data_IF_514291161683
#
_entry.id   IF_514291161683
#
_cell.length_a   1.000
_cell.length_b   1.000
_cell.length_c   1.000
_cell.angle_alpha   90.00
_cell.angle_beta   90.00
_cell.angle_gamma   90.00
#
_symmetry.space_group_name_H-M   'P 1'
#
loop_
_entity.id
_entity.type
_entity.pdbx_description
1 polymer ?
#
# COMPACT_ATOMS: atom_id res chain seq x y z
N UNK A 1 17.35 18.81 -4.66
CA UNK A 1 17.41 17.95 -5.77
C UNK A 1 15.82 18.07 -6.47
N UNK A 2 15.38 18.30 -7.75
CA UNK A 2 14.36 18.54 -7.98
C UNK A 2 13.79 16.64 -8.29
N UNK A 3 11.94 17.05 -8.10
CA UNK A 3 11.13 16.39 -8.23
C UNK A 3 11.76 15.06 -9.11
N UNK A 4 11.30 15.52 -10.18
CA UNK A 4 12.16 14.65 -11.72
C UNK A 4 13.41 14.10 -11.40
N UNK A 5 14.21 14.58 -10.50
CA UNK A 5 15.49 13.75 -10.12
C UNK A 5 15.79 12.64 -9.25
N UNK A 6 14.60 13.14 -8.30
CA UNK A 6 14.22 11.88 -7.59
C UNK A 6 12.94 10.47 -7.56
N UNK A 7 12.36 10.85 -8.85
CA UNK A 7 11.48 9.92 -9.50
C UNK A 7 12.39 9.04 -10.27
N UNK A 8 13.49 9.52 -11.19
CA UNK A 8 14.54 9.18 -11.60
C UNK A 8 15.26 7.69 -10.70
N UNK A 9 15.77 8.17 -9.97
CA UNK A 9 16.34 7.56 -8.80
C UNK A 9 15.90 6.12 -8.56
N UNK A 10 14.48 6.93 -7.74
CA UNK A 10 13.27 5.82 -7.27
C UNK A 10 13.27 4.59 -8.07
N UNK A 11 12.90 4.73 -9.81
CA UNK A 11 12.86 4.47 -10.82
C UNK A 11 13.61 3.24 -11.23
N UNK A 12 14.94 3.82 -10.95
CA UNK A 12 16.06 2.94 -11.60
C UNK A 12 16.43 2.14 -10.25
N UNK A 13 16.61 2.23 -9.24
CA UNK A 13 16.57 1.68 -8.09
C UNK A 13 15.80 -0.07 -8.43
N UNK A 14 14.37 0.72 -8.97
CA UNK A 14 13.22 -0.49 -8.89
C UNK A 14 13.54 -1.59 -9.98
N UNK A 15 14.36 -1.04 -11.24
CA UNK A 15 14.83 -1.76 -12.63
C UNK A 15 15.74 -2.70 -11.83
N UNK A 16 16.97 -1.93 -11.47
CA UNK A 16 18.34 -2.75 -10.92
C UNK A 16 18.00 -3.45 -9.78
N UNK A 17 17.16 -3.54 -8.60
CA UNK A 17 17.12 -4.51 -7.85
C UNK A 17 15.43 -4.95 -7.73
N UNK A 18 14.90 -5.89 -7.14
CA UNK A 18 13.56 -6.71 -6.72
C UNK A 18 13.33 -5.90 -5.34
N UNK A 19 12.22 -4.76 -5.68
CA UNK A 19 11.92 -4.13 -4.72
C UNK A 19 10.51 -4.76 -4.46
N UNK A 20 9.98 -4.18 -2.78
CA UNK A 20 8.71 -4.24 -2.61
C UNK A 20 8.52 -2.94 -1.88
N UNK A 21 8.00 -2.56 -2.72
CA UNK A 21 7.63 -0.52 -2.06
C UNK A 21 5.74 -0.72 -1.70
N UNK A 22 5.79 -0.03 -0.27
CA UNK A 22 4.69 0.34 0.10
C UNK A 22 4.52 1.71 0.25
N UNK A 23 2.93 2.17 -0.27
CA UNK A 23 2.67 3.28 -0.79
C UNK A 23 1.43 3.60 0.49
N UNK A 24 1.56 3.71 1.44
CA UNK A 24 0.55 4.05 2.28
C UNK A 24 0.17 5.23 2.76
N UNK A 25 -1.16 5.41 2.29
CA UNK A 25 -1.91 6.43 2.50
C UNK A 25 -2.40 7.52 0.93
N UNK A 26 -2.72 6.71 0.14
CA UNK A 26 -3.02 7.34 -1.29
C UNK A 26 -4.28 7.79 -0.75
N UNK A 27 -5.06 8.98 -1.20
CA UNK A 27 -6.07 9.49 -0.99
C UNK A 27 -6.92 10.31 -1.94
N UNK A 28 -5.90 10.46 -3.16
CA UNK A 28 -6.54 11.16 -4.25
C UNK A 28 -5.79 10.42 -5.52
N UNK A 29 -6.59 10.80 -6.82
CA UNK A 29 -5.46 10.07 -8.28
C UNK A 29 -4.26 11.16 -8.47
N UNK A 30 -4.70 12.57 -7.82
CA UNK A 30 -3.40 13.12 -8.17
C UNK A 30 -2.19 13.46 -7.18
N UNK A 31 -2.80 12.89 -6.09
CA UNK A 31 -1.55 12.31 -5.30
C UNK A 31 -0.97 10.90 -5.97
N UNK A 32 -1.41 10.28 -6.60
CA UNK A 32 -0.86 9.48 -7.47
C UNK A 32 -0.05 9.94 -8.92
N UNK A 33 -0.50 10.69 -9.35
CA UNK A 33 -0.37 11.10 -10.53
C UNK A 33 1.34 11.77 -9.97
N UNK A 34 1.56 12.33 -9.03
CA UNK A 34 2.64 13.44 -8.73
C UNK A 34 3.57 12.51 -8.12
N UNK A 35 3.22 11.29 -8.19
CA UNK A 35 4.47 10.26 -7.75
C UNK A 35 4.79 9.11 -8.77
N UNK A 36 3.51 8.78 -9.69
CA UNK A 36 4.10 7.73 -10.47
C UNK A 36 5.09 7.82 -11.63
N UNK A 37 5.42 8.59 -11.51
CA UNK A 37 7.26 8.28 -12.34
C UNK A 37 8.19 8.21 -11.83
N UNK A 38 7.69 7.45 -10.30
CA UNK A 38 9.05 7.29 -9.90
C UNK A 38 9.27 5.95 -9.95
N UNK A 39 7.98 5.26 -10.38
CA UNK A 39 7.80 3.69 -10.50
C UNK A 39 7.87 3.08 -12.55
N UNK A 40 8.12 1.56 -12.00
CA UNK A 40 8.52 1.52 -13.42
C UNK A 40 7.19 0.53 -13.79
N UNK A 41 5.92 0.78 -13.88
CA UNK A 41 5.12 0.52 -13.63
C UNK A 41 4.24 -0.21 -15.03
N UNK A 42 4.95 0.21 -15.96
CA UNK A 42 4.78 0.14 -17.49
C UNK A 42 5.83 -1.00 -18.11
N UNK A 43 6.30 -1.33 -16.96
CA UNK A 43 7.89 -2.13 -17.27
C UNK A 43 7.92 -3.74 -16.68
N UNK A 44 8.23 -4.58 -17.22
CA UNK A 44 8.26 -5.91 -16.98
C UNK A 44 9.21 -5.78 -15.62
N UNK A 45 9.20 -5.62 -14.76
CA UNK A 45 10.02 -5.90 -13.18
C UNK A 45 9.66 -6.89 -12.24
N UNK A 46 10.28 -7.56 -11.47
CA UNK A 46 10.18 -8.63 -10.36
C UNK A 46 9.34 -7.55 -9.70
N UNK A 47 10.27 -6.51 -9.25
CA UNK A 47 9.30 -5.42 -8.54
C UNK A 47 7.77 -5.64 -8.10
N UNK A 48 7.77 -4.96 -6.31
CA UNK A 48 6.33 -5.60 -6.91
C UNK A 48 5.66 -3.53 -5.93
N UNK A 49 4.59 -2.88 -5.91
CA UNK A 49 4.06 -2.10 -4.80
C UNK A 49 2.39 -2.46 -4.48
N UNK A 50 3.01 -2.17 -3.58
CA UNK A 50 1.72 -2.39 -2.76
C UNK A 50 1.07 -1.06 -2.08
N UNK A 51 0.07 -0.84 -2.79
CA UNK A 51 -0.67 0.55 -1.89
C UNK A 51 -2.01 0.73 -1.17
N UNK A 52 -1.40 0.92 -0.09
CA UNK A 52 -2.99 0.80 0.76
C UNK A 52 -3.80 2.23 0.79
N UNK A 53 -4.85 2.43 0.79
CA UNK A 53 -6.00 3.62 0.23
C UNK A 53 -6.84 2.89 1.23
N UNK A 54 -7.49 4.65 2.08
CA UNK A 54 -9.03 4.53 2.83
C UNK A 54 -10.18 4.45 2.08
N UNK A 55 -9.38 4.80 0.74
CA UNK A 55 -10.98 5.41 -0.60
C UNK A 55 -11.39 4.45 -1.28
N UNK A 56 -11.61 3.27 -1.45
CA UNK A 56 -12.47 2.44 -2.15
C UNK A 56 -12.24 2.69 -3.57
N UNK A 57 -12.89 4.23 -4.04
CA UNK A 57 -12.97 4.75 -5.32
C UNK A 57 -11.52 4.75 -6.14
N UNK A 58 -10.62 5.46 -5.33
CA UNK A 58 -9.19 5.64 -5.91
C UNK A 58 -8.83 4.41 -5.93
N UNK A 59 -8.43 3.15 -4.98
CA UNK A 59 -8.22 1.99 -5.50
C UNK A 59 -8.61 1.38 -6.59
N UNK A 60 -10.24 1.51 -6.96
CA UNK A 60 -10.83 1.34 -8.30
C UNK A 60 -10.26 1.48 -9.52
N UNK A 61 -9.74 2.75 -9.31
CA UNK A 61 -9.47 3.76 -10.39
C UNK A 61 -8.00 3.78 -10.68
N UNK A 62 -7.23 3.06 -9.69
CA UNK A 62 -5.62 3.03 -9.40
C UNK A 62 -5.45 1.11 -10.48
N UNK A 63 -6.62 0.40 -9.85
CA UNK A 63 -6.05 -1.02 -10.01
C UNK A 63 -6.47 -0.67 -11.67
N UNK A 64 -5.00 -1.86 -12.35
CA UNK A 64 -5.01 -1.93 -13.81
C UNK A 64 -5.80 -3.74 -13.63
N UNK A 65 -6.08 -3.69 -14.84
CA UNK A 65 -7.08 -5.72 -15.23
C UNK A 65 -6.05 -6.61 -14.28
N UNK A 66 -4.79 -6.50 -13.80
CA UNK A 66 -4.10 -7.68 -13.42
C UNK A 66 -3.35 -7.38 -12.15
N UNK A 67 -4.46 -6.36 -11.35
CA UNK A 67 -3.41 -5.92 -10.04
C UNK A 67 -4.64 -6.76 -8.98
N UNK A 68 -4.14 -6.94 -7.62
CA UNK A 68 -4.83 -7.49 -6.84
C UNK A 68 -5.61 -6.79 -5.63
N UNK A 69 -6.56 -6.43 -5.89
CA UNK A 69 -7.36 -5.23 -5.20
C UNK A 69 -8.12 -6.69 -3.58
N UNK A 70 -7.25 -6.18 -2.78
CA UNK A 70 -7.00 -6.47 -1.72
C UNK A 70 -8.21 -5.76 -0.75
N UNK A 71 -9.86 -6.24 0.11
CA UNK A 71 -10.54 -5.67 1.30
C UNK A 71 -10.54 -6.43 2.23
N UNK A 72 -9.48 -6.26 3.07
CA UNK A 72 -9.72 -7.17 4.48
C UNK A 72 -10.81 -6.96 5.08
N UNK A 73 -11.85 -8.04 5.45
CA UNK A 73 -12.53 -8.09 6.89
C UNK A 73 -12.72 -9.23 7.30
N UNK A 74 -12.49 -8.95 8.44
CA UNK A 74 -12.60 -10.06 9.94
C UNK A 74 -14.09 -10.65 9.77
N UNK A 75 -14.14 -12.07 9.33
CA UNK A 75 -15.14 -12.50 10.13
C UNK A 75 -15.70 -12.52 11.65
N UNK A 76 -16.59 -12.96 12.10
CA UNK A 76 -16.91 -13.05 13.21
C UNK A 76 -16.18 -13.25 14.13
N UNK A 77 -15.47 -14.83 14.20
CA UNK A 77 -14.71 -15.29 14.63
C UNK A 77 -13.19 -14.73 14.84
N UNK A 78 -12.32 -14.33 13.81
CA UNK A 78 -11.70 -13.46 13.62
C UNK A 78 -11.70 -11.89 14.60
N UNK A 79 -13.39 -11.51 14.37
CA UNK A 79 -13.33 -10.27 15.30
C UNK A 79 -13.39 -10.54 16.53
N UNK A 80 -14.33 -11.64 16.89
CA UNK A 80 -14.10 -11.83 18.58
C UNK A 80 -12.68 -12.23 19.17
N UNK A 81 -11.65 -13.28 18.46
CA UNK A 81 -10.49 -13.46 18.76
C UNK A 81 -9.75 -11.82 18.86
N UNK A 82 -9.66 -11.14 18.16
CA UNK A 82 -8.89 -10.28 17.87
C UNK A 82 -9.28 -9.15 19.24
N UNK A 83 -10.63 -9.25 19.34
CA UNK A 83 -11.24 -8.27 20.58
C UNK A 83 -10.58 -9.05 21.85
N UNK A 84 -10.84 -9.82 22.15
CA UNK A 84 -9.96 -10.59 23.37
C UNK A 84 -8.79 -10.95 23.66
N UNK A 85 -8.08 -10.56 22.46
CA UNK A 85 -6.27 -9.90 22.39
C UNK A 85 -6.24 -9.36 22.79
N UNK A 86 -6.96 -7.57 22.30
CA UNK A 86 -6.43 -6.11 22.64
C UNK A 86 -7.55 -6.04 23.95
N UNK A 87 -8.56 -6.24 24.75
CA UNK A 87 -9.14 -5.88 25.55
C UNK A 87 -9.30 -6.87 26.76
N UNK A 88 -8.60 -8.20 26.33
CA UNK A 88 -8.35 -8.82 27.58
C UNK A 88 -7.08 -9.42 28.43
N UNK A 89 -6.03 -9.69 26.89
CA UNK A 89 -4.85 -9.44 27.36
C UNK A 89 -3.87 -8.70 27.37
N UNK A 90 -4.63 -7.21 27.40
CA UNK A 90 -3.32 -6.04 26.84
C UNK A 90 -2.23 -6.04 26.41
N UNK A 91 -2.50 -6.53 24.90
CA UNK A 91 -1.27 -6.38 23.65
C UNK A 91 -0.33 -5.14 24.19
N UNK A 92 0.96 -5.39 24.47
CA UNK A 92 2.24 -4.76 24.59
C UNK A 92 2.75 -4.29 23.28
N UNK A 93 1.38 -4.58 21.96
CA UNK A 93 1.76 -3.65 20.51
C UNK A 93 1.07 -3.07 20.33
N UNK A 94 1.39 -1.77 20.57
CA UNK A 94 0.91 -0.50 20.13
C UNK A 94 0.18 -0.25 18.51
N UNK A 95 1.42 -1.19 17.63
CA UNK A 95 0.81 -1.35 15.60
C UNK A 95 -0.45 -2.03 15.86
N UNK A 96 -1.34 -2.62 16.42
CA UNK A 96 -2.84 -3.40 15.97
C UNK A 96 -3.46 -2.57 15.32
N UNK A 97 -3.50 -0.91 16.34
CA UNK A 97 -4.51 0.11 16.45
C UNK A 97 -4.31 0.40 14.86
N UNK A 98 -3.33 0.73 14.01
CA UNK A 98 -3.30 1.48 13.03
C UNK A 98 -3.75 0.96 11.52
N UNK A 99 -3.78 -0.51 11.81
CA UNK A 99 -4.41 -1.46 10.76
C UNK A 99 -5.94 -1.36 10.89
N UNK A 100 -6.81 -1.31 11.70
CA UNK A 100 -7.45 -1.73 11.81
C UNK A 100 -8.65 -0.50 11.37
N UNK A 101 -8.18 0.84 10.90
CA UNK A 101 -8.85 2.25 10.65
C UNK A 101 -9.04 2.74 9.09
#
# INVERSE_FOLDING_TARGET
MKMDEIAKVVCSIQREKTCLVILDGIWTQDAWNSIKDGFPINEETESRILLTTRRKEVALLLASRNDYLHQPRLDEKQSQKLFEKIAICGSDNAGILFLAT
#
